data_IF_327543052556
#
_entry.id   IF_327543052556
#
_cell.length_a   1.000
_cell.length_b   1.000
_cell.length_c   1.000
_cell.angle_alpha   90.00
_cell.angle_beta   90.00
_cell.angle_gamma   90.00
#
_symmetry.space_group_name_H-M   'P 1'
#
loop_
_entity.id
_entity.type
_entity.pdbx_description
1 polymer ?
#
# COMPACT_ATOMS: atom_id res chain seq x y z
N UNK A 1 -23.37 3.45 -1.01
CA UNK A 1 -22.99 2.07 -2.45
C UNK A 1 -21.44 2.58 -1.89
N UNK A 2 -20.75 3.89 -2.10
CA UNK A 2 -19.53 4.39 -2.43
C UNK A 2 -18.79 4.18 -0.85
N UNK A 3 -19.62 4.39 0.11
CA UNK A 3 -18.75 4.07 1.48
C UNK A 3 -18.44 3.03 2.02
N UNK A 4 -19.38 2.26 1.80
CA UNK A 4 -19.03 0.41 2.18
C UNK A 4 -18.17 -0.23 1.04
N UNK A 5 -17.63 0.29 -0.28
CA UNK A 5 -16.50 0.05 -1.21
C UNK A 5 -15.40 0.88 -0.79
N UNK A 6 -15.42 1.55 -0.35
CA UNK A 6 -14.47 2.84 0.67
C UNK A 6 -13.99 2.07 2.02
N UNK A 7 -14.61 1.18 2.71
CA UNK A 7 -14.78 0.81 3.92
C UNK A 7 -13.50 -0.71 3.15
N UNK A 8 -14.45 -1.19 2.69
CA UNK A 8 -14.02 -2.80 2.12
C UNK A 8 -12.37 -2.34 1.92
N UNK A 9 -12.16 -1.63 1.00
CA UNK A 9 -10.50 -1.04 -0.06
C UNK A 9 -9.87 -0.75 1.58
N UNK A 10 -10.57 -0.12 2.53
CA UNK A 10 -9.52 -0.16 3.58
C UNK A 10 -8.87 -1.10 4.46
N UNK A 11 -9.92 -2.17 4.37
CA UNK A 11 -9.94 -3.53 5.38
C UNK A 11 -8.78 -3.74 4.70
N UNK A 12 -8.66 -4.10 3.06
CA UNK A 12 -7.82 -4.69 2.13
C UNK A 12 -6.32 -4.17 2.41
N UNK A 13 -6.63 -2.29 2.14
CA UNK A 13 -5.07 -1.99 2.38
C UNK A 13 -4.90 -2.65 3.49
N UNK A 14 -4.90 -2.76 4.91
CA UNK A 14 -4.77 -2.81 5.91
C UNK A 14 -4.46 -4.56 6.19
N UNK A 15 -4.69 -4.88 5.68
CA UNK A 15 -4.51 -7.22 5.33
C UNK A 15 -3.07 -6.60 4.59
N UNK A 16 -3.41 -6.16 3.59
CA UNK A 16 -1.76 -6.03 2.42
C UNK A 16 -0.76 -5.61 3.14
N UNK A 17 -0.47 -4.40 3.99
CA UNK A 17 0.45 -3.75 4.56
C UNK A 17 0.97 -4.82 5.78
N UNK A 18 0.33 -5.46 6.64
CA UNK A 18 0.06 -6.69 7.47
C UNK A 18 0.86 -7.87 6.85
N UNK A 19 0.38 -8.13 6.04
CA UNK A 19 0.93 -9.16 5.33
C UNK A 19 2.42 -8.91 4.48
N UNK A 20 2.85 -7.85 4.64
CA UNK A 20 4.25 -7.30 4.07
C UNK A 20 4.83 -7.73 4.93
N UNK A 21 5.77 -9.37 5.26
CA UNK A 21 7.18 -9.11 6.44
C UNK A 21 7.89 -7.99 5.82
N UNK A 22 8.15 -7.22 7.06
CA UNK A 22 9.55 -6.53 7.09
C UNK A 22 11.08 -6.92 6.50
N UNK A 23 11.47 -6.69 5.12
CA UNK A 23 12.63 -7.39 4.90
C UNK A 23 13.71 -6.65 5.20
N UNK A 24 14.08 -6.11 6.18
CA UNK A 24 15.26 -5.29 6.52
C UNK A 24 15.10 -5.00 8.04
N UNK A 25 15.12 -6.20 8.76
CA UNK A 25 14.74 -5.63 10.43
C UNK A 25 16.13 -5.67 10.90
N UNK A 26 16.22 -4.36 11.02
CA UNK A 26 17.81 -3.86 12.04
C UNK A 26 18.74 -2.95 11.52
N UNK A 27 19.10 -2.24 12.53
CA UNK A 27 20.10 -0.94 12.20
C UNK A 27 21.34 -1.72 11.59
N UNK A 28 21.63 -2.76 11.50
CA UNK A 28 22.52 -3.49 10.75
C UNK A 28 22.10 -3.03 9.23
N UNK A 29 21.30 -3.47 9.00
CA UNK A 29 20.50 -3.77 7.58
C UNK A 29 20.76 -2.30 6.96
N UNK A 30 20.62 -1.36 7.92
CA UNK A 30 21.30 0.42 6.99
C UNK A 30 22.35 0.38 7.18
N UNK A 31 22.98 -0.25 7.70
CA UNK A 31 24.68 -0.05 7.72
C UNK A 31 25.46 -1.20 6.54
N UNK A 32 24.74 -1.76 6.11
CA UNK A 32 25.58 -3.10 5.51
C UNK A 32 25.05 -3.37 4.26
N UNK A 33 23.62 -3.46 3.50
CA UNK A 33 23.19 -3.56 2.41
C UNK A 33 22.36 -2.76 1.77
N UNK A 34 22.48 -1.68 1.19
CA UNK A 34 21.56 -0.70 0.49
C UNK A 34 21.71 -1.50 -0.81
N UNK A 35 20.46 -2.48 -0.88
CA UNK A 35 20.40 -2.95 -2.49
C UNK A 35 19.45 -1.74 -3.11
N UNK A 36 20.34 -0.58 -3.27
CA UNK A 36 19.62 0.59 -3.70
C UNK A 36 19.20 0.08 -5.08
N UNK A 37 20.09 -0.79 -5.88
CA UNK A 37 19.81 -1.16 -7.33
C UNK A 37 19.53 -2.69 -7.16
N UNK A 38 19.42 -3.45 -6.22
CA UNK A 38 18.73 -4.61 -6.38
C UNK A 38 17.35 -4.73 -6.79
N UNK A 39 17.34 -5.57 -7.57
CA UNK A 39 15.73 -5.75 -7.86
C UNK A 39 15.04 -6.70 -6.97
N UNK A 40 13.54 -5.92 -6.93
CA UNK A 40 12.87 -7.16 -5.60
C UNK A 40 12.71 -8.04 -6.17
N UNK A 41 12.15 -9.54 -5.21
CA UNK A 41 11.56 -10.51 -6.12
C UNK A 41 10.65 -10.29 -6.86
N UNK A 42 9.83 -10.84 -7.74
CA UNK A 42 9.03 -11.63 -8.76
C UNK A 42 7.74 -10.87 -7.86
N UNK A 43 6.88 -11.74 -6.59
CA UNK A 43 6.49 -11.92 -5.83
C UNK A 43 6.22 -10.09 -5.07
N UNK A 44 7.18 -10.16 -4.42
CA UNK A 44 7.24 -8.78 -4.47
C UNK A 44 6.89 -7.40 -5.24
N UNK A 45 7.41 -7.48 -6.22
CA UNK A 45 6.88 -6.42 -7.06
C UNK A 45 5.68 -6.58 -7.99
N UNK A 46 4.90 -7.45 -7.62
CA UNK A 46 3.67 -7.90 -8.03
C UNK A 46 2.87 -7.33 -6.46
N UNK A 47 2.92 -7.24 -5.26
CA UNK A 47 2.52 -6.94 -4.22
C UNK A 47 2.92 -5.40 -4.35
N UNK A 48 3.79 -4.97 -4.19
CA UNK A 48 4.16 -3.32 -4.35
C UNK A 48 3.51 -2.83 -5.39
N UNK A 49 3.32 -3.65 -6.86
CA UNK A 49 2.11 -2.38 -8.00
C UNK A 49 0.64 -2.88 -7.53
N UNK A 50 0.23 -3.77 -7.35
CA UNK A 50 -1.01 -4.00 -6.28
C UNK A 50 -1.23 -3.00 -5.14
N UNK A 51 -0.06 -2.47 -4.39
CA UNK A 51 -0.42 -2.11 -3.26
C UNK A 51 -0.53 -0.83 -3.58
N UNK A 52 0.79 -0.09 -4.85
CA UNK A 52 0.49 1.10 -5.52
C UNK A 52 -0.91 1.64 -5.87
N UNK A 53 -1.52 0.41 -6.24
CA UNK A 53 -2.71 0.83 -7.18
C UNK A 53 -3.78 1.13 -6.65
N UNK A 54 -4.11 0.31 -5.36
CA UNK A 54 -5.28 0.27 -4.58
C UNK A 54 -4.56 1.51 -3.19
N UNK A 55 -3.58 1.77 -3.01
CA UNK A 55 -3.55 2.89 -2.36
C UNK A 55 -4.07 4.52 -2.84
N UNK A 56 -3.71 4.28 -4.18
CA UNK A 56 -4.01 5.34 -5.69
C UNK A 56 -5.72 5.43 -5.48
N UNK A 57 -6.63 4.07 -5.86
CA UNK A 57 -7.94 4.15 -5.84
C UNK A 57 -8.16 4.59 -4.71
N UNK A 58 -7.90 3.96 -3.27
CA UNK A 58 -8.24 4.94 -2.18
C UNK A 58 -8.21 6.30 -1.62
N UNK A 59 -7.20 6.82 -2.67
CA UNK A 59 -7.11 8.57 -2.17
C UNK A 59 -7.98 8.97 -3.17
N UNK A 60 -8.42 8.61 -4.42
CA UNK A 60 -9.50 8.93 -5.50
C UNK A 60 -10.98 8.76 -5.14
N UNK A 61 -11.61 7.79 -4.41
CA UNK A 61 -12.43 7.69 -3.53
C UNK A 61 -12.97 8.52 -2.42
N UNK A 62 -11.21 9.12 -1.60
CA UNK A 62 -11.53 9.77 -0.27
C UNK A 62 -12.03 10.96 -0.50
N UNK A 63 -11.29 11.43 -2.09
CA UNK A 63 -11.44 12.76 -2.55
C UNK A 63 -12.88 13.13 -3.27
N UNK A 64 -12.98 12.12 -3.70
CA UNK A 64 -14.35 11.71 -3.94
C UNK A 64 -15.78 12.14 -3.06
N UNK A 65 -15.60 11.05 -2.01
CA UNK A 65 -16.09 11.03 -1.06
C UNK A 65 -16.48 12.21 0.18
N UNK A 66 -15.59 12.73 -0.02
CA UNK A 66 -15.49 14.18 1.08
C UNK A 66 -16.31 15.15 -0.15
N UNK A 67 -15.69 15.83 -1.31
CA UNK A 67 -16.44 16.62 -2.07
C UNK A 67 -17.59 16.54 -2.03
N UNK A 68 -18.52 15.20 -2.25
CA UNK A 68 -19.89 15.39 -2.24
C UNK A 68 -20.41 15.05 -0.74
N UNK A 69 -19.57 15.07 0.38
CA UNK A 69 -20.03 15.85 1.83
C UNK A 69 -19.90 16.70 1.54
N UNK A 70 -19.26 18.28 0.65
CA UNK A 70 -19.09 19.30 1.02
C UNK A 70 -20.49 20.04 0.00
N UNK A 71 -20.41 19.77 -1.21
CA UNK A 71 -21.57 19.64 -1.66
C UNK A 71 -23.10 19.63 -0.86
#
# INVERSE_FOLDING_TARGET
MLNLIWILLSIFLIIIIFLRAPQNSGLASFATKSNLLGSPSSAERTLNNITVIAITLYLFIAIQLNFNQLN
#
